data_IF_428336087655
#
_entry.id   IF_428336087655
#
_cell.length_a   1.000
_cell.length_b   1.000
_cell.length_c   1.000
_cell.angle_alpha   90.00
_cell.angle_beta   90.00
_cell.angle_gamma   90.00
#
_symmetry.space_group_name_H-M   'P 1'
#
loop_
_entity.id
_entity.type
_entity.pdbx_description
1 polymer ?
#
# COMPACT_ATOMS: atom_id res chain seq x y z
N UNK A 1 6.53 13.29 -13.77
CA UNK A 1 7.17 12.90 -12.52
C UNK A 1 8.74 12.56 -12.25
N UNK A 2 8.86 13.22 -10.90
CA UNK A 2 10.08 13.06 -10.45
C UNK A 2 10.15 11.99 -9.88
N UNK A 3 11.65 11.01 -9.97
CA UNK A 3 11.64 9.70 -9.16
C UNK A 3 11.90 9.93 -7.79
N UNK A 4 11.49 10.95 -6.73
CA UNK A 4 11.68 11.70 -6.06
C UNK A 4 10.89 11.59 -5.21
N UNK A 5 9.22 12.33 -6.38
CA UNK A 5 8.48 11.99 -6.15
C UNK A 5 7.38 10.91 -5.86
N UNK A 6 7.64 10.03 -6.69
CA UNK A 6 7.61 8.54 -7.23
C UNK A 6 7.83 8.06 -5.73
N UNK A 7 8.96 7.93 -4.83
CA UNK A 7 9.09 6.97 -3.83
C UNK A 7 8.69 7.69 -2.61
N UNK A 8 8.39 8.91 -2.98
CA UNK A 8 7.90 9.85 -1.56
C UNK A 8 6.10 9.19 -1.44
N UNK A 9 5.49 9.74 -2.37
CA UNK A 9 4.44 9.39 -2.64
C UNK A 9 3.89 7.71 -2.11
N UNK A 10 4.76 6.78 -3.02
CA UNK A 10 4.47 5.30 -2.71
C UNK A 10 4.83 5.30 -1.13
N UNK A 11 6.25 5.90 -0.19
CA UNK A 11 6.28 5.76 1.01
C UNK A 11 4.50 6.06 1.86
N UNK A 12 4.42 7.23 1.33
CA UNK A 12 3.62 7.57 2.41
C UNK A 12 2.02 6.79 2.17
N UNK A 13 1.92 6.36 0.99
CA UNK A 13 0.85 5.42 0.61
C UNK A 13 0.69 4.18 1.25
N UNK A 14 2.05 4.04 1.42
CA UNK A 14 2.08 2.77 2.60
C UNK A 14 2.32 2.56 3.78
N UNK A 15 2.71 3.36 4.60
CA UNK A 15 2.53 4.32 6.04
C UNK A 15 1.22 4.48 6.52
N UNK A 16 0.38 5.01 5.36
CA UNK A 16 -1.11 5.21 5.71
C UNK A 16 -1.53 3.60 5.79
N UNK A 17 -1.56 3.04 4.62
CA UNK A 17 -2.45 1.30 4.82
C UNK A 17 -1.55 0.62 6.24
N UNK A 18 -0.34 0.79 6.39
CA UNK A 18 0.59 0.22 7.73
C UNK A 18 -0.82 0.80 9.05
N UNK A 19 -0.94 2.23 9.17
CA UNK A 19 -1.12 2.29 9.88
C UNK A 19 -2.73 2.40 10.23
N UNK A 20 -3.50 1.76 9.05
CA UNK A 20 -5.20 1.50 9.08
C UNK A 20 -5.23 -0.33 9.03
N UNK A 21 -3.68 -0.98 9.54
CA UNK A 21 -4.37 -2.53 9.64
C UNK A 21 -3.67 -2.96 10.83
N UNK A 22 -4.51 -4.10 11.48
CA UNK A 22 -4.59 -4.50 12.61
C UNK A 22 -4.02 -5.88 12.67
N UNK A 23 -3.34 -6.65 11.46
CA UNK A 23 -2.89 -7.75 11.05
C UNK A 23 -1.39 -7.82 11.34
N UNK A 24 -1.00 -7.97 12.39
CA UNK A 24 0.38 -8.27 12.48
C UNK A 24 1.63 -8.30 11.12
N UNK A 25 1.11 -9.36 10.90
CA UNK A 25 1.98 -10.41 8.98
C UNK A 25 2.05 -9.08 8.24
N UNK A 26 0.70 -8.91 7.90
CA UNK A 26 0.53 -7.72 6.39
C UNK A 26 1.19 -6.71 7.24
N UNK A 27 0.80 -6.03 8.55
CA UNK A 27 1.35 -4.66 8.90
C UNK A 27 2.97 -4.76 8.76
N UNK A 28 3.63 -5.99 9.27
CA UNK A 28 5.00 -6.00 9.22
C UNK A 28 5.49 -5.96 8.14
N UNK A 29 4.55 -6.84 6.59
CA UNK A 29 5.03 -6.90 5.33
C UNK A 29 4.91 -5.35 4.38
N UNK A 30 4.15 -4.61 5.06
CA UNK A 30 3.79 -3.33 4.92
C UNK A 30 5.40 -2.29 5.08
N UNK A 31 5.58 -2.41 6.07
CA UNK A 31 6.92 -1.87 6.51
C UNK A 31 8.00 -2.35 6.13
N UNK A 32 8.06 -3.49 5.63
CA UNK A 32 9.21 -4.02 4.61
C UNK A 32 9.34 -3.09 3.25
N UNK A 33 7.96 -3.30 2.83
CA UNK A 33 7.73 -2.93 0.95
C UNK A 33 8.01 -1.32 1.41
N UNK A 34 7.60 -0.53 1.86
CA UNK A 34 8.12 1.03 2.72
C UNK A 34 9.16 1.20 2.35
N UNK A 35 10.11 0.18 3.57
CA UNK A 35 11.75 0.58 3.14
C UNK A 35 12.42 0.13 1.90
N UNK A 36 11.58 -0.80 1.13
CA UNK A 36 12.06 -1.16 -0.59
C UNK A 36 11.86 -0.38 -1.27
N UNK A 37 10.44 0.68 -1.20
CA UNK A 37 10.10 2.17 -1.91
C UNK A 37 11.54 2.60 -1.57
N UNK A 38 11.89 3.02 -0.32
CA UNK A 38 12.45 4.43 -0.38
C UNK A 38 13.98 3.86 -0.41
N UNK A 39 14.44 2.47 -0.54
CA UNK A 39 15.66 2.25 -0.08
C UNK A 39 16.25 1.54 -1.85
N UNK A 40 15.22 1.18 -2.76
CA UNK A 40 15.34 0.25 -3.60
C UNK A 40 15.40 1.15 -4.72
N UNK A 41 15.78 0.65 -6.21
CA UNK A 41 15.63 1.39 -7.57
C UNK A 41 14.21 1.72 -7.88
N UNK A 42 14.08 2.56 -8.43
CA UNK A 42 12.70 3.00 -8.91
C UNK A 42 12.22 1.78 -9.98
N UNK A 43 12.74 1.42 -10.53
CA UNK A 43 12.21 -0.01 -11.16
C UNK A 43 11.21 -1.04 -10.60
N UNK A 44 11.41 -1.01 -8.80
CA UNK A 44 10.65 -1.76 -8.41
C UNK A 44 9.12 -1.46 -7.88
N UNK A 45 9.25 0.16 -7.54
CA UNK A 45 8.25 0.52 -7.53
C UNK A 45 6.70 -0.35 -7.96
N UNK A 46 6.50 -0.48 -9.00
CA UNK A 46 5.69 -0.99 -9.38
C UNK A 46 5.36 -2.46 -8.68
N UNK A 47 6.24 -3.57 -8.79
CA UNK A 47 6.16 -4.58 -8.04
C UNK A 47 5.82 -3.88 -6.23
N UNK A 48 6.24 -3.28 -5.73
CA UNK A 48 5.94 -3.11 -4.61
C UNK A 48 5.07 -2.28 -4.30
N UNK A 49 4.25 -1.23 -5.20
CA UNK A 49 2.48 -1.38 -4.95
C UNK A 49 1.43 -2.33 -5.45
N UNK A 50 1.81 -3.34 -6.23
CA UNK A 50 1.11 -4.03 -6.87
C UNK A 50 1.12 -5.50 -4.79
N UNK A 51 2.38 -5.67 -4.62
CA UNK A 51 2.26 -6.26 -3.25
C UNK A 51 1.33 -5.32 -2.42
N UNK A 52 1.51 -4.64 -2.11
CA UNK A 52 0.75 -3.47 -1.16
C UNK A 52 -0.55 -3.60 -1.40
N UNK A 53 -1.02 -3.61 -2.56
CA UNK A 53 -2.87 -4.04 -3.22
C UNK A 53 -3.06 -5.16 -2.88
N UNK A 54 -2.25 -5.98 -3.16
CA UNK A 54 -2.64 -7.44 -2.36
C UNK A 54 -2.28 -7.20 -0.87
N UNK A 55 -1.99 -6.95 -0.28
CA UNK A 55 -1.83 -6.93 1.42
C UNK A 55 -2.83 -6.15 1.97
N UNK A 56 -3.39 -4.74 1.00
CA UNK A 56 -4.67 -4.28 0.67
C UNK A 56 -6.20 -5.15 1.43
N UNK A 57 -6.12 -5.88 0.64
CA UNK A 57 -7.21 -7.44 0.45
C UNK A 57 -7.16 -8.22 1.87
N UNK A 58 -5.98 -8.27 2.11
CA UNK A 58 -5.76 -9.02 3.43
C UNK A 58 -6.25 -8.40 4.26
N UNK A 59 -5.73 -7.49 4.66
CA UNK A 59 -6.34 -6.44 5.35
C UNK A 59 -7.97 -6.02 5.91
N UNK A 60 -8.84 -5.98 4.56
CA UNK A 60 -10.20 -5.89 4.38
C UNK A 60 -10.53 -6.80 4.89
N UNK A 61 -10.11 -8.09 4.06
CA UNK A 61 -10.70 -9.08 4.70
C UNK A 61 -10.56 -9.57 5.94
N UNK A 62 -9.52 -9.07 6.89
CA UNK A 62 -9.68 -9.47 8.28
C UNK A 62 -10.47 -8.58 9.02
N UNK A 63 -10.08 -7.07 8.58
CA UNK A 63 -11.18 -6.69 9.35
C UNK A 63 -12.74 -6.73 9.29
N UNK A 64 -13.23 -7.10 7.93
CA UNK A 64 -14.43 -7.74 7.89
C UNK A 64 -14.55 -8.58 8.80
N UNK A 65 -13.79 -10.02 8.79
CA UNK A 65 -13.99 -10.93 9.74
C UNK A 65 -14.13 -10.39 11.22
N UNK A 66 -13.76 -9.62 11.47
CA UNK A 66 -13.27 -8.90 13.11
C UNK A 66 -14.71 -7.96 13.26
N UNK A 67 -15.66 -7.51 12.42
CA UNK A 67 -16.82 -6.48 12.27
C UNK A 67 -16.24 -5.17 12.20
N UNK A 68 -15.03 -5.00 12.01
CA UNK A 68 -14.39 -3.47 12.08
C UNK A 68 -14.12 -2.78 10.62
N UNK A 69 -15.53 -1.91 10.80
CA UNK A 69 -16.42 -1.37 10.12
C UNK A 69 -15.39 -0.19 9.37
N UNK A 70 -14.76 0.44 10.54
CA UNK A 70 -13.83 1.80 10.49
C UNK A 70 -12.27 1.23 9.59
N UNK A 71 -12.04 0.19 10.19
CA UNK A 71 -10.69 0.11 9.63
C UNK A 71 -10.97 -0.34 8.27
N UNK A 72 -11.77 -1.15 8.02
CA UNK A 72 -12.29 -1.71 6.46
C UNK A 72 -12.54 -0.72 5.30
N UNK A 73 -13.17 0.61 6.22
CA UNK A 73 -13.70 1.69 5.43
C UNK A 73 -11.92 2.26 5.36
N UNK A 74 -11.17 2.65 6.23
CA UNK A 74 -9.59 3.33 6.05
C UNK A 74 -8.84 2.56 4.82
N UNK A 75 -8.92 1.39 5.06
CA UNK A 75 -8.35 0.19 4.40
C UNK A 75 -8.75 0.53 2.93
N UNK A 76 -9.96 0.30 2.66
CA UNK A 76 -10.58 0.54 1.16
C UNK A 76 -10.08 1.81 0.32
N UNK A 77 -10.17 3.12 1.11
CA UNK A 77 -9.53 4.17 0.91
C UNK A 77 -8.05 4.52 0.69
N UNK A 78 -7.54 3.62 1.28
CA UNK A 78 -5.67 3.60 0.58
C UNK A 78 -5.11 2.60 0.04
N UNK A 79 -6.20 1.87 -0.28
CA UNK A 79 -6.11 1.07 -1.43
C UNK A 79 -6.73 1.99 -2.39
N UNK A 80 -7.78 2.44 -2.64
CA UNK A 80 -7.99 3.34 -4.13
C UNK A 80 -6.83 4.34 -4.26
N UNK A 81 -6.77 4.94 -3.78
CA UNK A 81 -5.55 5.79 -3.32
C UNK A 81 -4.26 5.28 -4.37
N UNK A 82 -3.68 4.21 -3.52
CA UNK A 82 -2.84 3.63 -4.05
C UNK A 82 -2.91 2.86 -5.15
N UNK A 83 -4.02 1.86 -5.53
CA UNK A 83 -4.24 2.38 -7.21
C UNK A 83 -3.97 3.12 -8.30
N UNK A 84 -5.07 4.22 -7.81
CA UNK A 84 -5.18 5.58 -8.60
C UNK A 84 -3.95 5.98 -9.05
N UNK A 85 -3.17 6.01 -8.14
CA UNK A 85 -1.59 6.39 -8.48
C UNK A 85 -0.78 5.81 -9.00
N UNK A 86 -1.04 4.22 -8.39
CA UNK A 86 -0.07 3.17 -9.63
C UNK A 86 -0.23 3.33 -11.07
N UNK A 87 -1.73 3.68 -11.45
CA UNK A 87 -2.11 3.76 -12.64
C UNK A 87 -1.80 5.20 -13.21
N UNK A 88 -1.61 6.23 -12.30
CA UNK A 88 -1.43 7.64 -13.21
C UNK A 88 0.02 7.65 -13.19
N UNK A 89 0.92 6.95 -11.65
CA UNK A 89 2.07 6.87 -12.22
C UNK A 89 2.76 5.98 -13.36
N UNK A 90 2.39 5.11 -14.13
CA UNK A 90 2.70 3.78 -15.00
C UNK A 90 3.59 3.08 -13.91
N UNK A 91 3.42 2.80 -12.71
CA UNK A 91 3.77 1.69 -12.11
C UNK A 91 4.03 0.32 -12.19
N UNK A 92 2.42 0.43 -12.13
CA UNK A 92 1.63 -1.46 -12.29
C UNK A 92 0.37 -1.38 -13.02
N UNK A 93 -0.09 -1.93 -14.27
CA UNK A 93 -1.44 -2.09 -14.00
C UNK A 93 -2.20 -3.19 -13.47
N UNK A 94 -2.94 -2.45 -12.88
CA UNK A 94 -3.28 -2.79 -11.53
C UNK A 94 -5.42 -2.56 -12.29
#
# INVERSE_FOLDING_TARGET
MTQQYLVGETSVLLAELQASGTDPMAVRELARLRREAETGPVSKLGWVALRALELTDVLCLDSLRRGDVIAFARQCACGAELREFSVCAQLADV
#
